data_IF_655033359503
#
_entry.id   IF_655033359503
#
_cell.length_a   1.000
_cell.length_b   1.000
_cell.length_c   1.000
_cell.angle_alpha   90.00
_cell.angle_beta   90.00
_cell.angle_gamma   90.00
#
_symmetry.space_group_name_H-M   'P 1'
#
loop_
_entity.id
_entity.type
_entity.pdbx_description
1 polymer ?
#
# COMPACT_ATOMS: atom_id res chain seq x y z
N UNK A 1 -51.47 24.80 4.53
CA UNK A 1 -50.75 25.29 3.20
C UNK A 1 -49.80 25.17 3.60
N UNK A 2 -48.70 24.44 2.87
CA UNK A 2 -46.86 23.96 2.96
C UNK A 2 -46.53 25.34 2.99
N UNK A 3 -45.23 25.72 2.57
CA UNK A 3 -44.24 25.51 1.98
C UNK A 3 -43.00 25.49 2.77
N UNK A 4 -41.96 24.42 2.20
CA UNK A 4 -40.76 23.46 2.33
C UNK A 4 -40.01 24.89 1.56
N UNK A 5 -38.62 25.30 2.49
CA UNK A 5 -37.77 25.40 1.57
C UNK A 5 -36.33 24.41 1.28
N UNK A 6 -36.72 23.71 0.32
CA UNK A 6 -35.53 23.27 -0.28
C UNK A 6 -34.26 23.70 -0.44
N UNK A 7 -33.24 23.85 0.50
CA UNK A 7 -31.57 24.12 -0.03
C UNK A 7 -31.04 23.28 -1.04
N UNK A 8 -31.44 23.38 -2.38
CA UNK A 8 -30.27 22.93 -3.34
C UNK A 8 -28.93 22.64 -3.54
N UNK A 9 -28.20 21.63 -3.02
CA UNK A 9 -26.94 21.27 -3.04
C UNK A 9 -26.60 21.48 -4.51
N UNK A 10 -25.72 22.50 -4.55
CA UNK A 10 -24.71 22.39 -6.39
C UNK A 10 -23.58 21.55 -5.84
N UNK A 11 -24.07 20.80 -6.80
CA UNK A 11 -22.62 19.56 -7.06
C UNK A 11 -22.40 20.61 -7.56
N UNK A 12 -20.61 21.08 -7.76
CA UNK A 12 -19.53 21.14 -8.66
C UNK A 12 -19.13 20.54 -9.55
N UNK A 13 -19.18 20.64 -11.03
CA UNK A 13 -18.39 20.58 -12.16
C UNK A 13 -17.45 19.28 -12.30
N UNK A 14 -17.52 18.76 -12.76
CA UNK A 14 -16.67 17.55 -13.64
C UNK A 14 -15.17 18.55 -13.58
N UNK A 15 -14.08 17.77 -13.34
CA UNK A 15 -12.44 18.51 -13.71
C UNK A 15 -12.17 17.89 -14.97
N UNK A 16 -12.86 19.04 -15.72
CA UNK A 16 -11.82 18.91 -17.33
C UNK A 16 -10.56 18.83 -17.63
N UNK A 17 -9.39 17.58 -18.22
CA UNK A 17 -8.48 17.74 -18.27
C UNK A 17 -8.02 18.86 -19.36
N UNK A 18 -7.26 20.08 -19.56
CA UNK A 18 -6.86 20.87 -20.01
C UNK A 18 -5.68 20.81 -19.90
N UNK A 19 -4.57 20.08 -20.97
CA UNK A 19 -3.39 19.80 -21.32
C UNK A 19 -3.04 21.27 -21.34
N UNK A 20 -1.60 21.50 -20.49
CA UNK A 20 -1.00 22.51 -20.16
C UNK A 20 0.27 21.38 -20.17
N UNK A 21 1.54 21.57 -21.17
CA UNK A 21 2.43 21.01 -20.88
C UNK A 21 3.43 21.49 -20.54
N UNK A 22 3.75 21.62 -18.69
CA UNK A 22 4.97 21.46 -18.54
C UNK A 22 5.51 20.25 -18.12
N UNK A 23 6.56 19.57 -18.23
CA UNK A 23 7.21 18.55 -17.51
C UNK A 23 6.69 17.87 -16.08
N UNK A 24 5.88 18.29 -15.50
CA UNK A 24 5.47 17.65 -14.34
C UNK A 24 5.74 16.12 -14.31
N UNK A 25 6.11 15.35 -13.72
CA UNK A 25 6.75 13.92 -13.43
C UNK A 25 4.87 13.51 -12.85
N UNK A 26 4.22 13.01 -13.47
CA UNK A 26 2.95 12.83 -13.29
C UNK A 26 2.68 11.27 -12.50
N UNK A 27 2.50 11.23 -11.52
CA UNK A 27 1.98 9.75 -10.98
C UNK A 27 1.37 8.78 -11.97
N UNK A 28 1.68 7.90 -12.32
CA UNK A 28 0.98 6.37 -12.92
C UNK A 28 0.14 6.51 -11.76
N UNK A 29 -1.38 6.45 -12.06
CA UNK A 29 -2.05 5.55 -11.11
C UNK A 29 -2.54 4.25 -11.94
N UNK A 30 -2.89 3.39 -11.02
CA UNK A 30 -3.69 1.87 -11.48
C UNK A 30 -4.87 2.00 -11.80
N UNK A 31 -5.76 3.44 -10.89
CA UNK A 31 -7.18 3.39 -11.24
C UNK A 31 -7.28 5.45 -11.33
N UNK A 32 -8.23 6.04 -11.72
CA UNK A 32 -8.94 6.84 -11.50
C UNK A 32 -9.23 7.07 -10.11
N UNK A 33 -8.28 8.43 -9.86
CA UNK A 33 -9.14 8.65 -8.39
C UNK A 33 -10.17 9.23 -8.02
N UNK A 34 -10.52 8.99 -7.23
CA UNK A 34 -12.29 9.01 -6.69
C UNK A 34 -12.52 9.12 -5.19
N UNK A 35 -13.48 10.07 -4.55
CA UNK A 35 -13.93 10.33 -3.34
C UNK A 35 -14.84 8.91 -3.12
N UNK A 36 -14.86 8.78 -2.15
CA UNK A 36 -15.49 7.93 -1.14
C UNK A 36 -16.40 7.98 -1.34
N UNK A 37 -17.57 7.11 -1.78
CA UNK A 37 -18.75 7.00 -2.08
C UNK A 37 -19.79 5.91 -1.66
N UNK A 38 -20.60 5.98 -1.06
CA UNK A 38 -20.93 7.69 -0.05
C UNK A 38 -19.78 7.44 1.00
N UNK A 39 -19.61 8.97 1.36
CA UNK A 39 -18.92 9.35 2.32
C UNK A 39 -18.91 8.26 4.25
N UNK A 40 -18.11 8.13 5.04
CA UNK A 40 -18.45 7.82 5.74
C UNK A 40 -18.70 8.85 6.87
N UNK A 41 -19.24 8.73 8.37
CA UNK A 41 -19.59 8.99 8.87
C UNK A 41 -18.36 9.97 9.94
N UNK A 42 -17.58 9.35 9.98
CA UNK A 42 -16.05 9.49 10.43
C UNK A 42 -15.02 9.18 9.46
N UNK A 43 -14.03 9.87 9.67
CA UNK A 43 -12.80 9.75 9.30
C UNK A 43 -11.65 8.16 10.16
N UNK A 44 -11.16 8.01 9.26
CA UNK A 44 -9.90 7.27 9.92
C UNK A 44 -8.82 7.69 10.08
N UNK A 45 -7.86 7.27 10.92
CA UNK A 45 -6.73 8.34 10.58
C UNK A 45 -5.34 7.61 10.42
N UNK A 46 -4.76 8.09 9.63
CA UNK A 46 -3.36 7.12 9.39
C UNK A 46 -2.13 8.85 10.00
N UNK A 47 -1.90 7.46 11.20
CA UNK A 47 -1.29 8.18 12.52
C UNK A 47 0.30 7.87 12.10
N UNK A 48 0.99 8.83 12.03
CA UNK A 48 2.83 8.44 12.30
C UNK A 48 3.71 9.65 12.59
N UNK A 49 5.00 9.14 13.00
CA UNK A 49 5.68 10.07 13.00
C UNK A 49 6.19 10.62 12.09
N UNK A 50 6.58 11.46 11.97
CA UNK A 50 7.01 12.46 10.53
C UNK A 50 8.44 11.63 10.23
N UNK A 51 8.61 11.21 9.03
CA UNK A 51 9.83 10.24 8.02
C UNK A 51 9.15 8.60 8.17
N UNK A 52 8.59 8.30 9.23
CA UNK A 52 8.02 6.90 9.23
C UNK A 52 7.46 6.28 7.73
N UNK A 53 7.38 7.35 6.58
CA UNK A 53 6.65 6.75 4.91
C UNK A 53 5.26 6.96 5.41
N UNK A 54 4.14 7.72 5.37
CA UNK A 54 2.99 7.93 5.68
C UNK A 54 2.56 8.58 4.40
N UNK A 55 3.57 9.37 3.23
CA UNK A 55 3.45 9.66 2.02
C UNK A 55 3.15 8.71 0.81
N UNK A 56 4.52 7.37 1.02
CA UNK A 56 4.57 6.47 0.62
C UNK A 56 3.50 5.19 0.82
N UNK A 57 3.03 5.37 1.95
CA UNK A 57 1.58 4.64 2.38
C UNK A 57 0.35 4.85 1.79
N UNK A 58 0.39 6.21 2.11
CA UNK A 58 -0.87 6.56 1.25
C UNK A 58 -0.85 6.83 -0.31
N UNK A 59 0.06 6.58 -1.22
CA UNK A 59 0.35 6.27 -2.43
C UNK A 59 -0.43 5.20 -2.59
N UNK A 60 0.84 3.67 -2.31
CA UNK A 60 -0.40 2.54 -2.16
C UNK A 60 -1.31 2.39 -2.18
N UNK A 61 -1.94 2.86 -0.96
CA UNK A 61 -3.78 2.78 -0.96
C UNK A 61 -4.29 3.66 -1.70
N UNK A 62 -3.90 4.53 -2.26
CA UNK A 62 -4.44 4.94 -3.80
C UNK A 62 -4.11 4.03 -4.95
N UNK A 63 -3.36 3.70 -4.97
CA UNK A 63 -2.73 2.90 -6.24
C UNK A 63 -3.97 1.92 -5.98
N UNK A 64 -3.76 1.21 -4.97
CA UNK A 64 -4.79 -0.61 -4.94
C UNK A 64 -6.31 -0.08 -4.66
N UNK A 65 -6.99 1.30 -4.45
CA UNK A 65 -8.02 1.84 -4.28
C UNK A 65 -8.80 2.19 -4.90
N UNK A 66 -8.03 3.22 -5.87
CA UNK A 66 -8.40 4.50 -6.02
C UNK A 66 -9.41 5.43 -5.43
N UNK A 67 -9.16 5.22 -4.03
CA UNK A 67 -10.19 6.37 -3.23
C UNK A 67 -8.76 6.98 -2.97
N UNK A 68 -8.75 8.67 -2.67
CA UNK A 68 -8.11 9.42 -2.46
C UNK A 68 -8.25 9.05 -0.89
N UNK A 69 -6.81 9.93 -0.61
CA UNK A 69 -6.35 9.63 0.92
C UNK A 69 -5.93 11.00 1.48
N UNK A 70 -6.46 11.58 2.29
CA UNK A 70 -6.56 12.64 3.18
C UNK A 70 -5.53 13.62 3.47
N UNK A 71 -5.65 14.64 4.19
CA UNK A 71 -4.73 15.01 5.27
C UNK A 71 -4.67 15.99 6.42
N UNK A 72 -4.74 15.89 7.44
CA UNK A 72 -5.08 17.16 8.46
C UNK A 72 -4.16 18.73 7.77
N UNK A 73 -3.14 18.27 7.51
CA UNK A 73 -2.69 19.89 6.50
C UNK A 73 -3.06 20.38 5.17
N UNK A 74 -2.50 21.32 4.90
CA UNK A 74 -2.27 21.23 3.24
C UNK A 74 -0.79 21.45 2.83
N UNK A 75 -0.24 20.65 2.33
CA UNK A 75 0.66 20.37 1.53
C UNK A 75 0.55 20.83 0.08
N UNK A 76 1.00 21.90 -0.48
CA UNK A 76 0.33 22.23 -2.15
C UNK A 76 1.56 21.68 -2.90
N UNK A 77 2.83 21.24 -2.80
CA UNK A 77 3.75 20.08 -3.34
C UNK A 77 2.95 18.83 -3.51
N UNK A 78 2.63 18.29 -2.25
CA UNK A 78 1.61 16.84 -2.34
C UNK A 78 0.57 17.26 -3.09
N UNK A 79 -0.31 18.40 -3.18
CA UNK A 79 -1.37 18.38 -3.98
C UNK A 79 -1.26 18.40 -4.99
N UNK A 80 -0.41 19.21 -5.49
CA UNK A 80 0.11 19.13 -7.12
C UNK A 80 0.59 17.98 -7.64
N UNK A 81 0.96 17.19 -6.80
CA UNK A 81 1.45 15.75 -7.66
C UNK A 81 0.94 14.48 -7.33
N UNK A 82 -0.45 14.88 -6.65
CA UNK A 82 -1.11 13.37 -6.97
C UNK A 82 -1.78 12.97 -5.30
N UNK A 83 -2.02 14.15 -4.53
CA UNK A 83 -2.47 13.82 -3.13
C UNK A 83 -3.85 15.25 -2.86
N UNK A 84 -4.69 14.92 -4.31
CA UNK A 84 -5.90 15.94 -4.26
C UNK A 84 -6.45 16.51 -2.96
N UNK A 85 -6.77 15.57 -2.28
CA UNK A 85 -7.42 15.47 -0.87
C UNK A 85 -6.07 15.99 0.18
N UNK A 86 -5.54 17.22 -0.08
CA UNK A 86 -4.59 17.44 1.02
C UNK A 86 -6.16 18.64 1.79
N UNK A 87 -5.78 18.99 3.07
CA UNK A 87 -6.38 19.35 3.70
C UNK A 87 -7.82 18.80 4.04
N UNK A 88 -8.34 17.65 3.66
CA UNK A 88 -9.32 17.33 3.59
C UNK A 88 -9.28 15.95 4.97
N UNK A 89 -10.38 15.95 5.56
CA UNK A 89 -10.19 15.33 6.88
C UNK A 89 -11.76 14.92 7.55
N UNK A 90 -12.31 13.80 7.03
CA UNK A 90 -13.82 13.44 6.88
C UNK A 90 -13.79 12.48 6.40
N UNK A 91 -14.67 11.81 6.42
CA UNK A 91 -15.00 10.09 5.56
C UNK A 91 -15.38 10.00 4.24
N UNK A 92 -15.51 11.33 3.56
CA UNK A 92 -15.53 11.49 1.42
C UNK A 92 -13.79 11.11 1.53
N UNK A 93 -12.93 10.59 2.33
CA UNK A 93 -11.65 10.00 1.75
C UNK A 93 -10.98 8.86 2.44
N UNK A 94 -10.55 7.95 1.91
CA UNK A 94 -9.97 6.23 2.66
C UNK A 94 -9.47 6.60 4.18
N UNK A 95 -8.31 7.49 4.08
CA UNK A 95 -7.78 7.41 5.50
C UNK A 95 -7.37 8.82 5.30
N UNK A 96 -6.95 9.55 6.62
CA UNK A 96 -6.87 11.01 7.00
C UNK A 96 -5.14 11.01 7.50
N UNK A 97 -4.22 11.45 6.94
CA UNK A 97 -2.46 11.43 7.24
C UNK A 97 -2.65 12.28 8.59
N UNK A 98 -2.21 12.26 9.41
CA UNK A 98 -1.52 13.26 10.47
C UNK A 98 -0.06 13.02 11.67
N UNK A 99 0.20 13.77 11.81
CA UNK A 99 1.81 13.85 12.33
C UNK A 99 1.19 14.48 13.82
N UNK A 100 0.07 14.86 14.37
CA UNK A 100 -0.43 14.98 16.17
C UNK A 100 -1.07 14.09 16.27
N UNK A 101 -0.75 14.22 17.59
CA UNK A 101 -1.08 13.38 18.93
C UNK A 101 -2.99 12.97 18.54
N UNK A 102 -3.54 11.68 19.15
CA UNK A 102 -4.08 11.72 19.24
C UNK A 102 -5.60 12.55 19.53
N UNK A 103 -6.46 12.96 18.80
CA UNK A 103 -7.16 14.02 19.45
C UNK A 103 -7.86 13.89 20.61
N UNK A 104 -8.05 14.73 21.68
CA UNK A 104 -8.68 15.18 23.05
C UNK A 104 -9.90 14.43 22.25
N UNK A 105 -10.89 15.10 21.37
CA UNK A 105 -12.23 14.87 21.06
C UNK A 105 -12.22 13.44 20.40
N UNK A 106 -13.04 12.56 21.12
CA UNK A 106 -13.07 11.37 20.47
C UNK A 106 -14.28 10.88 19.66
N UNK A 107 -14.53 12.18 18.74
CA UNK A 107 -15.45 12.30 17.77
C UNK A 107 -14.72 12.43 16.08
N UNK A 108 -13.56 12.61 16.28
CA UNK A 108 -12.77 13.10 15.13
C UNK A 108 -12.29 11.66 14.07
N UNK A 109 -11.77 10.80 15.02
CA UNK A 109 -11.48 9.57 13.78
C UNK A 109 -11.72 8.01 14.90
N UNK A 110 -12.70 7.47 14.13
CA UNK A 110 -13.59 6.29 14.76
C UNK A 110 -12.71 5.28 14.95
N UNK A 111 -11.39 5.33 13.99
CA UNK A 111 -10.37 4.16 14.02
C UNK A 111 -9.10 4.76 13.62
N UNK A 112 -7.87 4.12 13.72
CA UNK A 112 -6.44 4.99 13.26
C UNK A 112 -5.66 3.40 12.59
N UNK A 113 -5.09 3.78 11.62
CA UNK A 113 -3.78 3.08 11.58
C UNK A 113 -2.28 3.53 12.05
N UNK A 114 -2.06 3.13 12.66
CA UNK A 114 -0.56 3.41 13.51
C UNK A 114 0.98 2.92 12.73
N UNK A 115 1.03 3.45 11.68
CA UNK A 115 2.41 3.49 10.74
C UNK A 115 4.07 4.11 11.94
N UNK A 116 4.58 2.73 12.31
CA UNK A 116 5.19 2.93 12.92
C UNK A 116 7.01 2.63 12.56
N UNK A 117 7.91 3.37 12.40
CA UNK A 117 9.30 2.82 11.88
C UNK A 117 10.27 2.89 12.84
N UNK A 118 11.41 2.17 13.00
CA UNK A 118 12.56 2.15 13.41
C UNK A 118 13.03 3.50 13.78
N UNK A 119 13.19 4.11 14.91
CA UNK A 119 13.36 5.69 15.13
C UNK A 119 15.05 5.99 14.95
N UNK A 120 15.73 5.39 14.50
CA UNK A 120 17.10 5.76 13.89
C UNK A 120 16.60 6.49 12.33
N UNK A 121 16.12 5.16 11.59
CA UNK A 121 15.86 5.66 10.37
C UNK A 121 14.70 6.66 9.85
N UNK A 122 13.52 7.11 11.06
CA UNK A 122 12.44 8.29 11.15
C UNK A 122 13.13 9.52 11.00
N UNK A 123 14.14 9.43 12.28
CA UNK A 123 14.42 10.96 12.61
C UNK A 123 15.38 11.29 11.68
N UNK A 124 16.79 10.23 11.16
CA UNK A 124 17.06 10.96 9.93
C UNK A 124 16.24 10.96 8.52
N UNK A 125 15.26 10.79 8.23
CA UNK A 125 14.22 10.59 7.60
C UNK A 125 13.79 11.90 7.33
N UNK A 126 13.31 12.41 8.90
CA UNK A 126 12.32 13.72 9.06
C UNK A 126 13.79 15.25 9.40
N UNK A 127 14.95 14.92 9.50
CA UNK A 127 16.08 15.85 9.50
C UNK A 127 16.59 16.28 7.82
N UNK A 128 16.58 14.93 7.03
CA UNK A 128 16.77 15.04 5.50
C UNK A 128 15.21 15.81 5.17
N UNK A 129 14.35 15.55 5.59
CA UNK A 129 12.81 16.17 4.95
C UNK A 129 13.06 17.92 5.35
N UNK A 130 13.59 18.26 6.70
CA UNK A 130 13.83 19.47 6.90
C UNK A 130 14.77 20.40 6.03
N UNK A 131 15.81 19.45 5.94
CA UNK A 131 17.33 20.09 5.31
C UNK A 131 17.23 20.13 3.53
N UNK A 132 16.07 19.43 3.24
CA UNK A 132 16.18 19.14 1.41
C UNK A 132 14.74 19.01 0.90
N UNK A 133 13.62 19.02 1.97
CA UNK A 133 12.42 18.42 1.35
C UNK A 133 12.23 17.07 1.48
N UNK A 134 10.76 16.61 0.37
CA UNK A 134 10.04 15.29 0.99
C UNK A 134 11.11 14.15 0.55
N UNK A 135 11.66 14.49 -0.68
CA UNK A 135 12.49 13.39 -1.33
C UNK A 135 13.65 13.63 -1.27
N UNK A 136 14.31 15.25 -0.19
CA UNK A 136 16.10 15.38 -0.62
C UNK A 136 16.31 14.66 0.49
N UNK A 137 17.85 14.64 0.92
CA UNK A 137 18.88 14.60 1.40
C UNK A 137 19.61 15.62 2.12
N UNK A 138 19.77 15.93 3.41
CA UNK A 138 20.54 16.82 3.90
C UNK A 138 22.20 16.99 3.60
N UNK A 139 23.01 18.32 3.50
CA UNK A 139 24.15 17.83 2.99
C UNK A 139 25.00 17.16 3.98
N UNK A 140 26.28 16.75 3.90
CA UNK A 140 27.21 15.64 4.50
C UNK A 140 27.43 16.96 5.82
N UNK A 141 27.64 18.31 5.08
CA UNK A 141 28.05 19.20 5.89
C UNK A 141 27.11 19.93 7.26
N UNK A 142 25.79 19.35 7.34
CA UNK A 142 24.49 19.25 8.46
C UNK A 142 24.42 18.48 9.25
N UNK A 143 25.54 16.72 8.82
CA UNK A 143 25.84 16.26 10.06
C UNK A 143 27.23 16.54 10.96
N UNK A 144 27.95 17.38 10.35
CA UNK A 144 29.45 17.37 10.99
C UNK A 144 29.65 17.74 12.32
N UNK A 145 30.13 16.62 13.16
CA UNK A 145 30.58 16.66 14.17
C UNK A 145 31.75 17.19 14.83
N UNK A 146 32.53 17.70 14.05
CA UNK A 146 33.87 18.45 14.42
C UNK A 146 33.46 19.31 15.45
N UNK A 147 34.93 19.27 16.39
CA UNK A 147 35.02 20.11 17.56
C UNK A 147 34.56 21.63 17.46
N UNK A 148 35.15 22.49 16.08
CA UNK A 148 35.25 23.54 15.90
C UNK A 148 33.60 24.23 15.05
N UNK A 149 33.03 23.09 14.53
CA UNK A 149 31.56 23.85 13.83
C UNK A 149 30.58 23.84 14.97
N UNK A 150 30.19 25.25 14.50
CA UNK A 150 28.80 25.20 15.19
C UNK A 150 27.60 24.31 14.90
N UNK A 151 27.77 23.46 14.22
CA UNK A 151 26.88 22.37 13.82
C UNK A 151 26.82 21.42 14.95
N UNK A 152 27.62 20.83 15.32
CA UNK A 152 28.11 19.96 16.39
C UNK A 152 26.49 20.14 17.52
N UNK A 153 25.88 21.39 17.60
CA UNK A 153 24.90 21.94 18.76
C UNK A 153 23.27 21.49 17.66
N UNK A 154 23.16 21.15 16.55
CA UNK A 154 22.06 20.92 15.62
C UNK A 154 21.88 19.54 15.59
N UNK A 155 22.60 18.53 14.97
CA UNK A 155 22.26 17.18 15.34
C UNK A 155 22.10 16.13 16.48
N UNK A 156 23.02 16.90 17.54
CA UNK A 156 23.00 15.93 18.48
C UNK A 156 21.51 16.08 19.51
N UNK A 157 21.28 17.36 19.76
CA UNK A 157 19.93 17.94 20.58
C UNK A 157 19.11 17.68 19.52
N UNK A 158 18.95 17.55 18.48
CA UNK A 158 17.52 17.21 17.56
C UNK A 158 17.33 15.88 17.42
N UNK A 159 18.37 14.79 17.30
CA UNK A 159 18.31 13.47 17.98
C UNK A 159 17.20 13.56 19.19
N UNK A 160 18.15 13.87 20.39
CA UNK A 160 17.45 13.67 21.72
C UNK A 160 16.10 14.17 22.25
N UNK A 161 15.35 15.17 21.49
CA UNK A 161 14.47 15.81 21.00
C UNK A 161 13.39 15.07 20.64
N UNK A 162 14.23 14.79 19.20
CA UNK A 162 12.84 13.83 18.27
C UNK A 162 12.56 12.62 18.40
N UNK A 163 13.37 11.94 19.14
CA UNK A 163 13.82 10.34 19.84
C UNK A 163 12.98 10.48 21.06
N UNK A 164 12.58 11.71 21.84
CA UNK A 164 11.45 11.95 23.08
C UNK A 164 10.33 12.19 22.20
N UNK A 165 10.08 13.05 21.10
CA UNK A 165 8.66 13.17 20.16
C UNK A 165 8.26 11.99 19.93
N UNK A 166 9.21 10.83 19.00
CA UNK A 166 8.82 9.77 18.45
C UNK A 166 8.17 9.02 19.91
N UNK A 167 8.62 8.33 20.82
CA UNK A 167 8.31 8.01 22.05
C UNK A 167 6.97 8.60 22.40
N UNK A 168 7.12 9.80 22.74
CA UNK A 168 5.60 10.36 23.10
C UNK A 168 4.36 10.14 22.66
N UNK A 169 4.94 10.39 20.92
CA UNK A 169 3.79 10.23 19.48
C UNK A 169 3.12 8.75 19.38
N UNK A 170 4.20 7.57 19.86
CA UNK A 170 3.79 6.02 19.59
C UNK A 170 3.27 6.25 21.34
N UNK A 171 3.60 6.62 22.04
CA UNK A 171 2.73 6.12 23.16
C UNK A 171 1.56 6.50 23.58
N UNK A 172 0.72 7.62 22.99
CA UNK A 172 -0.18 8.55 23.11
C UNK A 172 -1.44 7.92 22.53
N UNK A 173 -1.03 7.63 21.09
CA UNK A 173 -1.66 6.79 19.86
C UNK A 173 -1.75 5.30 20.56
N UNK A 174 -0.68 5.09 21.28
CA UNK A 174 -1.48 3.52 21.82
C UNK A 174 -2.27 3.33 23.50
N UNK A 175 -2.17 4.37 24.13
CA UNK A 175 -2.85 4.46 25.72
C UNK A 175 -3.68 5.03 25.69
N UNK A 176 -3.87 6.20 24.74
CA UNK A 176 -5.00 6.88 24.75
C UNK A 176 -5.95 7.63 24.04
N UNK A 177 -5.81 6.23 22.14
CA UNK A 177 -6.38 6.55 21.90
C UNK A 177 -7.79 5.42 21.82
N UNK A 178 -9.13 5.55 22.03
CA UNK A 178 -9.52 4.61 23.01
C UNK A 178 -10.64 4.34 21.39
N UNK A 179 -10.36 4.32 19.78
CA UNK A 179 -10.88 3.55 19.21
C UNK A 179 -9.94 2.73 18.52
N UNK A 180 -10.55 1.57 18.05
CA UNK A 180 -9.33 0.65 17.21
C UNK A 180 -8.35 0.99 16.65
N UNK A 181 -6.79 0.40 16.68
CA UNK A 181 -5.67 0.46 16.45
C UNK A 181 -5.28 -0.47 15.28
N UNK A 182 -4.97 -0.32 14.56
CA UNK A 182 -3.98 -1.25 13.02
C UNK A 182 -2.64 -0.92 13.19
N UNK A 183 -1.83 -1.40 13.86
CA UNK A 183 -0.44 -1.40 13.69
C UNK A 183 0.16 -1.80 12.53
N UNK A 184 0.94 -1.22 11.92
CA UNK A 184 1.94 -1.21 10.40
C UNK A 184 3.21 -0.88 10.76
N UNK A 185 4.15 -1.48 10.84
CA UNK A 185 5.89 -1.14 10.76
C UNK A 185 6.12 -1.10 9.35
N UNK A 186 6.96 0.41 9.11
CA UNK A 186 7.17 0.22 8.19
C UNK A 186 8.45 -0.70 7.38
N UNK A 187 9.04 -1.51 7.98
CA UNK A 187 9.63 -2.63 7.46
C UNK A 187 8.93 -4.01 6.92
N UNK A 188 8.03 -3.89 7.75
CA UNK A 188 7.30 -5.36 7.00
C UNK A 188 6.86 -4.26 5.68
N UNK A 189 6.30 -3.33 5.45
CA UNK A 189 6.07 -3.05 4.75
C UNK A 189 6.55 -2.78 3.62
N UNK A 190 7.84 -2.86 3.53
CA UNK A 190 8.60 -2.85 2.68
C UNK A 190 9.34 -4.11 2.22
N UNK A 191 9.05 -5.29 3.15
CA UNK A 191 9.51 -6.54 3.10
C UNK A 191 8.36 -7.70 2.63
N UNK A 192 6.98 -7.16 3.03
CA UNK A 192 6.30 -7.77 2.34
C UNK A 192 4.73 -6.97 2.08
N UNK A 193 5.12 -5.94 0.85
CA UNK A 193 4.18 -4.96 0.70
C UNK A 193 2.66 -5.63 0.65
N UNK A 194 2.65 -6.41 -0.06
CA UNK A 194 1.41 -7.22 -0.62
C UNK A 194 0.62 -7.79 0.52
N UNK A 195 1.20 -8.21 1.45
CA UNK A 195 0.71 -8.65 2.87
C UNK A 195 0.11 -8.21 3.70
N UNK A 196 1.20 -7.17 3.63
CA UNK A 196 1.13 -5.48 4.86
C UNK A 196 0.22 -5.01 4.04
N UNK A 197 -0.61 -4.74 3.10
CA UNK A 197 -1.62 -3.97 2.38
C UNK A 197 -2.57 -4.19 2.41
N UNK A 198 -2.81 -5.77 2.23
CA UNK A 198 -4.26 -7.00 2.41
C UNK A 198 -4.68 -6.67 3.98
N UNK A 199 -4.01 -6.77 4.62
CA UNK A 199 -3.82 -6.44 6.51
C UNK A 199 -5.10 -5.59 6.27
N UNK A 200 -4.31 -4.09 6.13
CA UNK A 200 -4.32 -2.52 5.84
C UNK A 200 -5.90 -2.38 5.63
N UNK A 201 -5.92 -3.36 3.99
CA UNK A 201 -7.62 -3.73 3.48
C UNK A 201 -8.35 -3.99 3.87
N UNK A 202 -8.50 -5.06 4.97
CA UNK A 202 -9.19 -5.79 6.02
C UNK A 202 -9.78 -4.87 6.91
N UNK A 203 -8.55 -4.58 7.97
CA UNK A 203 -9.08 -3.40 8.57
C UNK A 203 -9.56 -2.23 8.68
N UNK A 204 -9.65 -1.69 7.43
CA UNK A 204 -10.35 -0.93 6.33
C UNK A 204 -12.12 -0.90 5.51
N UNK A 205 -11.95 -2.15 5.74
CA UNK A 205 -13.29 -3.43 5.40
C UNK A 205 -13.50 -3.06 3.63
N UNK A 206 -11.83 -3.02 3.16
CA UNK A 206 -12.23 -2.56 1.70
C UNK A 206 -11.60 -3.77 0.88
N UNK A 207 -12.70 -4.27 -0.20
CA UNK A 207 -12.32 -5.38 -0.95
C UNK A 207 -11.71 -5.09 -2.47
N UNK A 208 -10.53 -5.62 -2.80
CA UNK A 208 -9.82 -5.09 -3.70
C UNK A 208 -9.87 -6.58 -4.68
N UNK A 209 -9.94 -6.47 -5.69
CA UNK A 209 -10.13 -7.38 -6.88
C UNK A 209 -8.60 -8.23 -6.85
N UNK A 210 -8.49 -9.65 -6.25
CA UNK A 210 -7.56 -10.50 -6.30
C UNK A 210 -7.89 -11.77 -7.02
N UNK A 211 -7.51 -11.33 -8.90
CA UNK A 211 -7.67 -12.48 -9.33
C UNK A 211 -8.61 -11.97 -10.52
N UNK A 212 -8.26 -12.18 -11.66
CA UNK A 212 -9.00 -12.74 -12.85
C UNK A 212 -10.80 -12.42 -12.79
N UNK A 213 -11.03 -11.36 -12.88
CA UNK A 213 -12.32 -11.26 -12.79
C UNK A 213 -12.98 -11.20 -14.32
N UNK A 214 -13.87 -12.87 -14.36
CA UNK A 214 -15.04 -13.10 -15.82
C UNK A 214 -14.24 -12.40 -16.59
N UNK A 215 -13.74 -12.18 -17.59
CA UNK A 215 -13.78 -11.37 -18.90
C UNK A 215 -14.65 -12.17 -19.84
N UNK A 216 -15.97 -11.07 -19.89
CA UNK A 216 -16.83 -10.90 -21.08
C UNK A 216 -16.42 -9.41 -21.17
N UNK A 217 -16.05 -9.58 -22.67
CA UNK A 217 -16.38 -11.12 -23.87
C UNK A 217 -14.80 -12.07 -22.92
N UNK A 218 -15.00 -13.03 -23.90
CA UNK A 218 -14.02 -14.00 -23.78
C UNK A 218 -13.23 -13.31 -24.88
N UNK A 219 -11.99 -13.77 -23.86
CA UNK A 219 -10.26 -13.91 -24.96
C UNK A 219 -10.60 -14.58 -26.14
N UNK A 220 -9.81 -14.50 -27.05
CA UNK A 220 -10.03 -15.18 -28.37
C UNK A 220 -9.26 -16.55 -27.74
N UNK A 221 -8.36 -17.37 -26.95
CA UNK A 221 -7.59 -18.16 -26.22
C UNK A 221 -8.06 -17.95 -24.80
N UNK A 222 -7.83 -19.57 -24.60
CA UNK A 222 -7.83 -19.94 -23.22
C UNK A 222 -6.41 -20.15 -22.38
N UNK A 223 -6.10 -19.94 -21.19
CA UNK A 223 -5.41 -19.96 -20.82
C UNK A 223 -4.97 -21.36 -20.20
N UNK A 224 -3.03 -22.01 -20.28
CA UNK A 224 -3.48 -23.16 -20.60
C UNK A 224 -3.16 -23.39 -19.41
N UNK A 225 -3.61 -24.69 -18.94
CA UNK A 225 -2.86 -25.63 -17.62
C UNK A 225 -1.89 -27.00 -18.39
N UNK A 226 -0.73 -26.57 -18.56
CA UNK A 226 0.31 -27.13 -19.22
C UNK A 226 1.30 -27.98 -17.93
N UNK A 227 1.59 -29.49 -18.13
CA UNK A 227 2.33 -29.85 -17.09
C UNK A 227 2.35 -31.23 -17.79
N UNK A 228 3.67 -32.33 -17.34
CA UNK A 228 3.87 -33.47 -17.51
C UNK A 228 2.67 -34.31 -17.48
N UNK A 229 2.80 -35.27 -18.33
CA UNK A 229 1.44 -36.23 -18.37
C UNK A 229 1.26 -37.33 -17.15
N UNK A 230 0.49 -37.52 -16.25
CA UNK A 230 0.64 -37.95 -15.01
C UNK A 230 0.51 -36.98 -14.11
N UNK A 231 0.92 -35.63 -13.96
CA UNK A 231 1.33 -34.89 -12.69
C UNK A 231 -0.17 -34.03 -12.32
N UNK A 232 -1.13 -34.50 -12.27
CA UNK A 232 -2.44 -35.00 -11.60
C UNK A 232 -3.27 -33.09 -12.22
N UNK A 233 -3.45 -33.14 -13.64
CA UNK A 233 -4.01 -32.18 -14.13
C UNK A 233 -5.76 -32.25 -13.85
N UNK A 234 -6.01 -33.10 -14.46
CA UNK A 234 -7.48 -33.42 -14.21
C UNK A 234 -8.09 -33.21 -13.03
N UNK A 235 -6.86 -33.82 -11.75
CA UNK A 235 -7.79 -33.28 -10.32
C UNK A 235 -7.79 -31.85 -10.18
N UNK A 236 -6.80 -31.01 -10.82
CA UNK A 236 -6.29 -29.75 -10.79
C UNK A 236 -7.57 -29.09 -11.18
N UNK A 237 -8.31 -29.52 -12.24
CA UNK A 237 -9.08 -29.31 -13.14
C UNK A 237 -10.41 -29.65 -12.14
N UNK A 238 -10.33 -30.65 -12.03
CA UNK A 238 -11.76 -31.17 -10.87
C UNK A 238 -12.20 -29.91 -9.78
N UNK A 239 -10.97 -29.66 -9.12
CA UNK A 239 -11.07 -28.51 -8.00
C UNK A 239 -11.62 -27.22 -8.33
N UNK A 240 -10.61 -27.07 -9.24
CA UNK A 240 -10.67 -25.10 -9.83
C UNK A 240 -12.08 -25.04 -10.34
N UNK A 241 -12.65 -26.37 -11.00
CA UNK A 241 -14.73 -26.08 -11.38
C UNK A 241 -15.60 -25.83 -9.83
N UNK A 242 -14.89 -26.96 -9.40
CA UNK A 242 -15.88 -26.41 -7.70
C UNK A 242 -15.69 -25.35 -6.88
N UNK A 243 -14.52 -24.80 -6.84
CA UNK A 243 -14.09 -22.87 -6.06
C UNK A 243 -14.48 -22.29 -6.98
N UNK A 244 -14.72 -22.84 -8.31
CA UNK A 244 -14.98 -21.47 -9.44
C UNK A 244 -16.54 -21.47 -9.76
N UNK A 245 -16.99 -22.54 -9.93
CA UNK A 245 -18.41 -22.51 -10.38
C UNK A 245 -17.93 -22.77 -12.50
N UNK A 246 -17.27 -22.20 -12.49
CA UNK A 246 -16.66 -22.47 -13.86
C UNK A 246 -15.95 -23.43 -14.62
N UNK A 247 -16.68 -24.10 -15.80
CA UNK A 247 -15.48 -25.27 -16.37
C UNK A 247 -14.36 -24.99 -17.20
N UNK A 248 -13.85 -25.95 -16.95
CA UNK A 248 -12.17 -26.16 -17.19
C UNK A 248 -11.78 -26.99 -18.47
N UNK A 249 -11.63 -26.53 -19.69
CA UNK A 249 -11.65 -27.32 -20.22
C UNK A 249 -10.17 -28.09 -20.69
N UNK A 250 -10.35 -28.75 -21.81
CA UNK A 250 -9.23 -29.47 -22.41
C UNK A 250 -9.22 -29.63 -23.77
N UNK A 251 -7.75 -29.52 -24.44
CA UNK A 251 -7.37 -29.79 -26.09
C UNK A 251 -7.91 -31.41 -26.00
N UNK A 252 -7.69 -32.28 -25.45
CA UNK A 252 -8.30 -33.66 -25.62
C UNK A 252 -9.84 -33.73 -25.11
N UNK A 253 -10.29 -34.79 -25.91
CA UNK A 253 -11.76 -35.17 -25.96
C UNK A 253 -11.11 -36.36 -25.69
N UNK A 254 -12.06 -36.51 -24.18
CA UNK A 254 -12.16 -37.72 -23.62
C UNK A 254 -14.01 -38.32 -23.25
N UNK A 255 -14.34 -39.32 -23.75
CA UNK A 255 -15.68 -39.19 -23.35
C UNK A 255 -16.26 -39.62 -22.36
N UNK A 256 -15.36 -40.23 -21.46
CA UNK A 256 -15.90 -40.75 -19.99
C UNK A 256 -15.40 -39.51 -18.90
N UNK A 257 -14.64 -38.91 -19.11
CA UNK A 257 -14.44 -38.03 -18.27
C UNK A 257 -15.52 -36.71 -18.70
N UNK A 258 -15.83 -36.69 -19.58
CA UNK A 258 -17.07 -35.62 -20.61
C UNK A 258 -18.27 -35.95 -19.05
N UNK A 259 -18.41 -37.31 -19.69
CA UNK A 259 -19.55 -38.39 -18.58
C UNK A 259 -19.48 -38.45 -17.32
N UNK A 260 -18.38 -37.95 -16.64
CA UNK A 260 -17.95 -37.87 -15.19
C UNK A 260 -17.80 -36.54 -14.42
N UNK A 261 -18.64 -35.28 -15.09
CA UNK A 261 -18.36 -33.91 -14.61
C UNK A 261 -17.17 -33.35 -15.35
N UNK A 262 -16.52 -33.74 -16.51
CA UNK A 262 -15.57 -32.52 -17.27
C UNK A 262 -16.84 -32.25 -18.33
N UNK A 263 -17.70 -31.38 -18.10
CA UNK A 263 -18.91 -31.37 -19.61
C UNK A 263 -17.72 -30.33 -20.79
N UNK A 264 -16.20 -29.93 -20.70
CA UNK A 264 -15.40 -29.39 -21.68
C UNK A 264 -14.37 -29.54 -21.78
N UNK A 265 -14.64 -31.12 -22.17
CA UNK A 265 -13.57 -31.96 -22.85
C UNK A 265 -13.48 -31.58 -24.42
N UNK A 266 -12.43 -31.96 -25.15
CA UNK A 266 -12.50 -30.75 -26.13
C UNK A 266 -12.40 -29.57 -26.83
N UNK A 267 -12.91 -28.47 -25.71
CA UNK A 267 -13.22 -27.44 -25.79
C UNK A 267 -11.74 -26.79 -25.29
N UNK A 268 -11.38 -25.91 -26.38
CA UNK A 268 -9.87 -25.19 -26.01
C UNK A 268 -10.07 -23.59 -26.40
N UNK A 269 -10.76 -23.16 -26.40
CA UNK A 269 -11.43 -21.37 -27.07
C UNK A 269 -11.69 -20.71 -25.53
N UNK A 270 -11.98 -19.40 -25.89
CA UNK A 270 -12.06 -18.53 -24.54
C UNK A 270 -13.47 -18.78 -23.92
N UNK A 271 -14.57 -19.86 -23.75
CA UNK A 271 -15.16 -20.18 -23.83
C UNK A 271 -14.74 -21.18 -21.82
N UNK A 272 -13.76 -21.22 -21.88
CA UNK A 272 -13.11 -22.07 -20.73
C UNK A 272 -12.62 -21.40 -20.20
N UNK A 273 -12.24 -21.41 -19.05
CA UNK A 273 -11.32 -20.35 -17.61
C UNK A 273 -9.50 -20.74 -17.95
N UNK A 274 -9.42 -21.90 -18.18
CA UNK A 274 -8.39 -22.75 -18.60
C UNK A 274 -8.64 -23.39 -19.27
N UNK A 275 -7.58 -24.36 -20.01
CA UNK A 275 -7.49 -25.44 -21.07
C UNK A 275 -6.30 -26.08 -20.64
N UNK A 276 -6.82 -27.45 -20.34
CA UNK A 276 -5.52 -28.92 -19.87
C UNK A 276 -4.66 -28.66 -21.38
N UNK A 277 -3.38 -28.77 -21.35
CA UNK A 277 -2.45 -29.47 -22.57
C UNK A 277 -0.95 -29.97 -22.09
N UNK A 278 -0.80 -30.90 -23.43
CA UNK A 278 0.48 -31.06 -22.68
C UNK A 278 1.76 -30.86 -23.79
N UNK A 279 1.25 -29.68 -24.28
CA UNK A 279 1.96 -29.23 -25.98
C UNK A 279 3.15 -28.41 -24.99
N UNK A 280 4.18 -28.60 -25.38
CA UNK A 280 5.32 -28.07 -24.67
C UNK A 280 6.53 -27.25 -25.51
N UNK A 281 5.69 -26.61 -26.64
CA UNK A 281 6.07 -25.87 -27.39
C UNK A 281 6.46 -24.92 -27.03
N UNK A 282 6.04 -23.84 -26.05
CA UNK A 282 6.16 -22.95 -25.74
C UNK A 282 7.51 -23.21 -24.48
N UNK A 283 7.47 -24.39 -24.05
CA UNK A 283 8.46 -24.19 -22.64
C UNK A 283 9.83 -24.04 -23.47
N UNK A 284 10.36 -24.33 -24.28
CA UNK A 284 11.59 -24.56 -24.63
C UNK A 284 12.82 -23.52 -24.83
N UNK A 285 12.03 -22.17 -24.16
CA UNK A 285 13.01 -21.28 -24.78
C UNK A 285 13.23 -20.92 -23.17
N UNK A 286 13.33 -21.27 -22.13
CA UNK A 286 13.67 -21.07 -20.83
C UNK A 286 14.45 -21.83 -19.85
N UNK A 287 15.58 -22.04 -19.87
CA UNK A 287 16.22 -22.88 -19.25
C UNK A 287 16.21 -22.83 -17.20
N UNK A 288 15.02 -21.99 -17.04
CA UNK A 288 15.23 -21.57 -15.36
C UNK A 288 13.87 -20.98 -14.89
N UNK A 289 13.38 -22.48 -13.90
CA UNK A 289 12.50 -22.69 -12.91
C UNK A 289 12.00 -21.31 -12.21
N UNK A 290 12.83 -20.58 -11.48
CA UNK A 290 12.80 -20.06 -10.50
C UNK A 290 12.38 -18.17 -11.04
N UNK A 291 12.53 -18.55 -12.32
CA UNK A 291 12.96 -17.11 -13.18
C UNK A 291 11.21 -17.13 -13.80
N UNK A 292 10.98 -17.96 -14.01
CA UNK A 292 9.58 -18.66 -14.66
C UNK A 292 8.77 -17.52 -14.04
N UNK A 293 8.18 -18.16 -12.64
CA UNK A 293 6.93 -17.04 -12.08
C UNK A 293 6.94 -15.84 -12.13
N UNK A 294 8.20 -15.52 -12.26
CA UNK A 294 8.81 -13.49 -11.81
C UNK A 294 8.55 -13.00 -13.43
N UNK A 295 9.15 -14.12 -14.18
CA UNK A 295 8.77 -13.36 -15.71
C UNK A 295 7.59 -13.47 -16.15
N UNK A 296 6.73 -14.26 -15.80
CA UNK A 296 5.23 -14.72 -16.07
C UNK A 296 4.34 -13.15 -15.67
N UNK A 297 4.11 -12.92 -14.11
CA UNK A 297 3.81 -11.90 -13.48
C UNK A 297 4.47 -10.78 -14.10
N UNK A 298 5.45 -10.70 -14.79
CA UNK A 298 6.08 -9.51 -15.13
C UNK A 298 5.84 -9.17 -17.03
N UNK A 299 5.02 -10.09 -17.61
CA UNK A 299 4.88 -10.45 -18.79
C UNK A 299 3.97 -10.36 -19.03
N UNK A 300 2.72 -10.92 -18.16
CA UNK A 300 1.94 -10.78 -18.24
C UNK A 300 0.93 -10.71 -17.18
N UNK A 301 0.93 -9.48 -16.67
CA UNK A 301 0.25 -8.49 -15.36
C UNK A 301 -1.38 -8.72 -15.05
N UNK A 302 -1.60 -9.92 -14.52
CA UNK A 302 -3.04 -9.98 -14.17
C UNK A 302 -3.67 -8.45 -14.26
N UNK A 303 -5.26 -8.54 -14.22
CA UNK A 303 -5.97 -7.18 -14.06
C UNK A 303 -5.59 -6.84 -12.67
N UNK A 304 -4.94 -7.19 -11.68
CA UNK A 304 -4.85 -7.66 -10.25
C UNK A 304 -5.16 -6.19 -10.09
N UNK A 305 -5.40 -5.19 -9.28
CA UNK A 305 -5.17 -4.02 -8.71
C UNK A 305 -3.67 -3.74 -8.07
N UNK A 306 -3.90 -5.13 -6.71
CA UNK A 306 -2.74 -5.09 -5.99
C UNK A 306 -0.99 -5.45 -7.04
N UNK A 307 -1.40 -6.64 -7.99
CA UNK A 307 0.26 -6.23 -8.88
C UNK A 307 0.42 -5.08 -9.55
N UNK A 308 -0.69 -4.37 -10.00
CA UNK A 308 -0.28 -2.83 -10.73
C UNK A 308 0.26 -2.28 -9.20
N UNK A 309 -0.49 -2.01 -8.14
CA UNK A 309 -0.15 -1.05 -7.47
C UNK A 309 1.45 -1.79 -6.67
N UNK A 310 1.65 -2.97 -6.91
CA UNK A 310 2.92 -3.44 -6.25
C UNK A 310 4.47 -3.06 -7.57
N UNK A 311 3.80 -3.33 -8.73
CA UNK A 311 4.83 -3.19 -9.80
C UNK A 311 4.99 -1.20 -9.91
N UNK A 312 4.28 -0.56 -9.28
CA UNK A 312 4.12 1.00 -9.43
C UNK A 312 5.07 1.43 -7.77
N UNK A 313 5.22 0.15 -6.95
CA UNK A 313 5.52 0.30 -5.63
C UNK A 313 6.43 1.67 -4.96
N UNK A 314 7.73 1.71 -6.16
CA UNK A 314 8.64 2.61 -6.07
C UNK A 314 8.33 3.86 -5.60
N UNK A 315 7.35 4.23 -6.89
CA UNK A 315 6.67 6.04 -7.11
C UNK A 315 7.52 7.04 -7.20
N UNK A 316 7.12 7.70 -7.12
CA UNK A 316 7.85 9.38 -6.73
C UNK A 316 8.40 9.73 -5.32
N UNK A 317 7.75 9.39 -4.49
CA UNK A 317 7.86 9.48 -3.22
C UNK A 317 8.84 8.51 -2.02
N UNK A 318 9.24 7.46 -2.57
CA UNK A 318 10.36 6.70 -1.77
C UNK A 318 11.64 7.69 -2.30
N UNK A 319 12.30 7.41 -1.36
CA UNK A 319 13.61 8.60 -1.69
C UNK A 319 14.76 7.08 -1.93
N UNK A 320 15.44 7.50 -3.13
CA UNK A 320 16.08 6.29 -3.70
C UNK A 320 17.72 6.60 -3.66
N UNK A 321 17.88 7.67 -3.17
CA UNK A 321 19.09 8.24 -2.93
C UNK A 321 19.67 7.82 -1.19
N UNK A 322 20.76 7.60 -0.85
CA UNK A 322 21.22 7.55 0.41
C UNK A 322 22.63 7.75 0.75
N UNK A 323 23.39 8.58 1.44
CA UNK A 323 24.85 8.35 1.23
C UNK A 323 25.09 6.77 1.59
N UNK A 324 25.71 6.11 1.17
CA UNK A 324 26.10 4.58 1.70
C UNK A 324 27.12 4.71 2.27
N UNK A 325 28.38 5.39 2.92
CA UNK A 325 29.21 5.83 3.67
C UNK A 325 29.34 6.93 5.06
N UNK A 326 28.10 7.21 5.37
CA UNK A 326 27.80 8.30 6.26
C UNK A 326 27.13 7.78 7.28
N UNK A 327 26.90 6.92 8.19
CA UNK A 327 26.12 7.25 9.56
C UNK A 327 26.47 8.18 10.77
N UNK A 328 25.45 8.81 10.98
CA UNK A 328 25.71 10.34 11.52
C UNK A 328 25.24 9.80 13.12
N UNK A 329 24.56 8.78 13.54
CA UNK A 329 24.49 8.56 14.56
C UNK A 329 26.08 8.11 15.56
N UNK A 330 25.62 8.49 16.97
CA UNK A 330 26.95 7.93 17.55
C UNK A 330 26.70 6.35 18.50
N UNK A 331 27.63 5.84 19.43
CA UNK A 331 26.90 4.61 19.90
C UNK A 331 25.94 4.83 21.03
N UNK A 332 26.40 6.33 21.36
CA UNK A 332 25.22 6.57 22.81
C UNK A 332 24.45 7.05 22.43
N UNK A 333 23.99 7.45 20.91
CA UNK A 333 22.59 7.27 20.56
C UNK A 333 21.73 6.52 20.17
N UNK A 334 22.68 5.59 19.75
CA UNK A 334 22.02 3.79 19.47
C UNK A 334 21.34 3.15 20.55
N UNK A 335 22.22 3.59 21.89
CA UNK A 335 21.58 2.66 23.61
C UNK A 335 20.46 3.28 23.38
N UNK A 336 20.19 4.64 23.07
CA UNK A 336 19.14 5.89 23.59
C UNK A 336 18.02 4.96 22.47
N UNK A 337 18.14 5.07 21.36
CA UNK A 337 17.49 4.07 20.31
C UNK A 337 16.72 3.64 20.80
N UNK A 338 17.55 2.54 21.05
CA UNK A 338 17.29 0.84 21.48
C UNK A 338 16.48 0.29 23.13
N UNK A 339 16.48 1.92 23.87
CA UNK A 339 16.03 1.70 25.28
C UNK A 339 14.63 2.27 24.65
N UNK A 340 14.56 3.27 23.96
CA UNK A 340 13.00 3.84 23.28
C UNK A 340 12.41 2.74 22.68
N UNK A 341 13.33 2.20 21.78
CA UNK A 341 12.63 1.74 20.67
C UNK A 341 11.81 0.16 21.65
N UNK A 342 12.38 -0.33 22.56
CA UNK A 342 12.32 -1.10 23.70
C UNK A 342 11.11 -1.34 24.45
N UNK A 343 11.00 0.19 25.12
CA UNK A 343 9.77 0.82 25.88
C UNK A 343 8.45 0.65 24.92
N UNK A 344 8.65 1.06 23.63
CA UNK A 344 7.33 1.19 22.43
C UNK A 344 7.10 -0.48 22.37
N UNK A 345 7.88 -1.14 22.17
CA UNK A 345 7.38 -2.38 21.80
C UNK A 345 7.15 -3.26 22.58
N UNK A 346 7.25 -3.14 24.13
CA UNK A 346 6.88 -3.58 25.33
C UNK A 346 5.41 -2.80 25.42
N UNK A 347 5.02 -1.69 25.10
CA UNK A 347 3.73 -1.14 25.10
C UNK A 347 2.79 -1.77 24.08
N UNK A 348 3.05 -1.94 22.83
CA UNK A 348 2.48 -2.89 21.37
C UNK A 348 2.34 -4.40 22.58
N UNK A 349 3.14 -4.74 22.84
CA UNK A 349 2.71 -6.33 23.35
C UNK A 349 1.68 -6.27 24.29
N UNK A 350 1.84 -5.25 25.38
CA UNK A 350 0.93 -5.00 26.41
C UNK A 350 -0.52 -4.95 25.62
N UNK A 351 -0.57 -3.72 24.70
CA UNK A 351 -1.93 -3.44 23.97
C UNK A 351 -2.30 -5.13 23.49
N UNK A 352 -1.62 -5.55 22.87
CA UNK A 352 -2.58 -6.86 22.26
C UNK A 352 -2.61 -7.95 23.34
N UNK A 353 -2.27 -7.99 24.46
CA UNK A 353 -2.33 -8.91 25.32
C UNK A 353 -3.35 -8.45 26.01
N UNK A 354 -4.02 -7.30 25.89
CA UNK A 354 -4.87 -6.43 26.80
C UNK A 354 -6.20 -6.60 26.04
N UNK A 355 -5.99 -6.86 25.05
CA UNK A 355 -7.35 -7.26 23.51
C UNK A 355 -7.41 -8.67 23.53
N UNK A 356 -7.16 -9.29 24.25
CA UNK A 356 -8.17 -10.99 24.16
C UNK A 356 -8.99 -10.48 25.36
#
# INVERSE_FOLDING_TARGET
MAKSLAKTIHYGTQVSNHKNSTGHSSVNWCKELHWRTPPLPFAIALASYPGSGNTWLRYLLQQVTGIVTGSVSLDYSLRKQGFPAENISDGSVLVVKTHKYPPKNVNKFESAILLIRNPRDAILAEFNRINSGHTGIAPKSAFDMKVRAPRRKVWVPFVSLQLRKWEIFHNLWLTKFPGPVYIVFYEALLSDTRNTLQGILIFLNITVTEGLHRRTPPLPFAIALASYPGSGNTWLRYLLQQVTGIVIGSQYYDFDLRKHGFPAEGISDGSVLVMKTHDYTLAIQLRDWENFHNFWLTKYPGPDDMNCALTNKDGLYKRKKKYKDLDPFTHEMYRQIDMVKTRILKSLIQKVETRN
#
